data_IF_197245532654
#
_entry.id   IF_197245532654
#
_cell.length_a   1.000
_cell.length_b   1.000
_cell.length_c   1.000
_cell.angle_alpha   90.00
_cell.angle_beta   90.00
_cell.angle_gamma   90.00
#
_symmetry.space_group_name_H-M   'P 1'
#
loop_
_entity.id
_entity.type
_entity.pdbx_description
1 polymer ?
#
# COMPACT_ATOMS: atom_id res chain seq x y z
N UNK A 1 14.75 6.98 4.78
CA UNK A 1 13.89 6.09 4.28
C UNK A 1 13.35 5.35 4.90
N UNK A 2 11.93 4.88 4.75
CA UNK A 2 11.47 3.80 5.35
C UNK A 2 11.82 2.17 5.51
N UNK A 3 11.71 1.22 5.91
CA UNK A 3 12.29 0.10 6.07
C UNK A 3 10.87 -1.01 5.23
N UNK A 4 11.23 -1.10 3.63
CA UNK A 4 9.95 -1.91 2.94
C UNK A 4 10.15 -3.56 3.44
N UNK A 5 9.61 -4.55 4.06
CA UNK A 5 9.23 -5.48 4.53
C UNK A 5 8.21 -6.61 3.36
N UNK A 6 8.84 -7.34 2.83
CA UNK A 6 10.56 -7.92 2.57
C UNK A 6 10.78 -6.16 1.57
N UNK A 7 12.02 -6.49 1.18
CA UNK A 7 12.67 -5.34 0.06
C UNK A 7 11.64 -5.10 -0.52
N UNK A 8 11.97 -3.90 -1.13
CA UNK A 8 10.60 -3.23 -2.19
C UNK A 8 11.29 -4.04 -3.82
N UNK A 9 12.74 -4.56 -4.17
CA UNK A 9 13.21 -5.31 -5.19
C UNK A 9 12.22 -6.64 -5.19
N UNK A 10 12.50 -7.27 -3.78
CA UNK A 10 11.57 -8.65 -4.00
C UNK A 10 9.95 -8.60 -4.26
N UNK A 11 9.34 -7.76 -4.03
CA UNK A 11 8.01 -7.58 -3.96
C UNK A 11 7.25 -6.88 -5.11
N UNK A 12 8.52 -5.82 -6.18
CA UNK A 12 8.10 -5.30 -7.28
C UNK A 12 7.12 -6.32 -8.43
N UNK A 13 7.66 -7.89 -8.45
CA UNK A 13 6.51 -8.36 -9.47
C UNK A 13 5.83 -8.77 -9.21
N UNK A 14 5.46 -8.88 -7.90
CA UNK A 14 3.95 -9.09 -7.09
C UNK A 14 3.19 -8.01 -7.00
N UNK A 15 3.76 -6.69 -7.18
CA UNK A 15 2.97 -5.64 -6.64
C UNK A 15 2.45 -4.94 -8.22
N UNK A 16 0.95 -4.46 -8.24
CA UNK A 16 0.39 -4.03 -9.78
C UNK A 16 0.84 -2.36 -9.82
N UNK A 17 0.31 -1.83 -10.41
CA UNK A 17 1.43 -0.62 -11.41
C UNK A 17 1.09 0.29 -10.06
N UNK A 18 -0.48 0.44 -9.53
CA UNK A 18 -0.68 1.75 -8.32
C UNK A 18 0.49 1.27 -6.61
N UNK A 19 0.71 0.04 -6.41
CA UNK A 19 1.16 -0.48 -5.20
C UNK A 19 2.80 -0.18 -5.51
N UNK A 20 2.88 -0.35 -6.80
CA UNK A 20 4.78 -0.23 -7.42
C UNK A 20 4.97 1.81 -6.76
N UNK A 21 3.77 2.49 -7.50
CA UNK A 21 4.28 3.85 -7.15
C UNK A 21 4.28 4.15 -5.97
N UNK A 22 3.01 3.83 -5.06
CA UNK A 22 2.79 4.12 -3.87
C UNK A 22 4.43 3.66 -2.95
N UNK A 23 4.70 2.41 -2.98
CA UNK A 23 5.55 1.11 -2.38
C UNK A 23 7.06 2.50 -2.20
N UNK A 24 7.23 3.15 -3.59
CA UNK A 24 8.64 3.60 -3.83
C UNK A 24 8.36 5.11 -3.36
N UNK A 25 6.97 5.76 -3.01
CA UNK A 25 7.05 7.15 -2.35
C UNK A 25 6.99 7.06 -0.57
N UNK A 26 6.43 5.54 -0.65
CA UNK A 26 6.43 5.51 0.81
C UNK A 26 8.15 5.29 1.43
N UNK A 27 9.07 4.43 1.01
CA UNK A 27 10.69 4.53 0.58
C UNK A 27 11.50 5.89 0.43
N UNK A 28 10.56 7.04 -0.16
CA UNK A 28 11.38 8.35 -0.39
C UNK A 28 10.98 9.44 0.26
N UNK A 29 9.75 8.82 0.99
CA UNK A 29 9.02 10.00 1.82
C UNK A 29 8.96 10.16 3.24
N UNK A 30 9.28 8.78 3.80
CA UNK A 30 8.77 8.47 5.04
C UNK A 30 10.67 8.48 5.70
N UNK A 31 10.64 8.77 7.04
CA UNK A 31 11.97 8.72 7.73
C UNK A 31 12.25 6.81 7.99
N UNK A 32 13.41 7.03 8.65
CA UNK A 32 14.08 5.90 8.79
C UNK A 32 13.07 4.89 9.93
N UNK A 33 12.29 5.71 10.88
CA UNK A 33 11.42 4.72 12.13
C UNK A 33 10.18 4.15 11.44
N UNK A 34 9.82 4.23 10.16
CA UNK A 34 8.55 4.04 9.52
C UNK A 34 9.06 2.56 9.51
N UNK A 35 8.17 1.41 9.62
CA UNK A 35 8.44 0.33 9.09
C UNK A 35 7.20 0.12 8.27
N UNK A 36 7.86 -0.53 7.13
CA UNK A 36 6.09 -0.83 5.99
C UNK A 36 6.41 -1.81 5.34
N UNK A 37 5.11 -3.11 5.69
CA UNK A 37 5.13 -4.29 5.20
C UNK A 37 4.17 -4.32 3.51
N UNK A 38 4.63 -4.74 3.15
CA UNK A 38 3.28 -5.07 1.65
C UNK A 38 2.91 -6.53 2.01
N UNK A 39 1.40 -6.87 1.45
CA UNK A 39 1.12 -8.29 0.95
C UNK A 39 1.28 -9.43 2.54
N UNK A 40 0.84 -8.90 3.62
CA UNK A 40 1.33 -9.42 4.96
C UNK A 40 -0.23 -9.98 5.58
N UNK A 41 0.06 -11.18 6.15
CA UNK A 41 -1.46 -11.46 6.42
C UNK A 41 -1.76 -10.54 7.82
N UNK A 42 -3.03 -10.40 8.33
CA UNK A 42 -3.26 -9.82 9.48
C UNK A 42 -4.61 -10.55 10.31
N UNK A 43 -3.77 -11.18 11.40
CA UNK A 43 -5.11 -11.08 12.80
C UNK A 43 -5.42 -12.96 12.37
N UNK A 44 -6.43 -13.58 12.85
CA UNK A 44 -6.94 -14.74 13.17
C UNK A 44 -7.68 -15.41 11.41
N UNK A 45 -8.46 -14.00 11.07
CA UNK A 45 -8.75 -14.13 9.73
C UNK A 45 -7.76 -14.00 8.47
N UNK A 46 -6.62 -13.69 8.78
CA UNK A 46 -5.77 -13.54 7.71
C UNK A 46 -5.87 -12.89 6.46
N UNK A 47 -6.63 -11.35 6.59
CA UNK A 47 -6.67 -10.51 6.18
C UNK A 47 -5.22 -9.18 5.25
N UNK A 48 -5.46 -9.74 4.07
CA UNK A 48 -4.09 -9.11 3.30
C UNK A 48 -4.76 -7.59 3.26
N UNK A 49 -4.14 -6.77 4.05
CA UNK A 49 -4.41 -5.09 3.28
C UNK A 49 -2.80 -5.18 2.63
N UNK A 50 -2.90 -4.40 1.55
CA UNK A 50 -1.90 -4.13 0.61
C UNK A 50 -0.45 -3.22 1.27
N UNK A 51 -0.82 -2.71 2.29
CA UNK A 51 0.55 -2.09 2.82
C UNK A 51 0.15 -1.85 4.55
N UNK A 52 0.83 -2.44 5.24
CA UNK A 52 1.24 -1.90 7.04
C UNK A 52 2.17 -0.80 7.01
N UNK A 53 2.22 0.21 7.59
CA UNK A 53 2.90 0.96 7.61
C UNK A 53 2.74 1.26 9.56
N UNK A 54 3.78 1.65 10.37
CA UNK A 54 3.85 1.43 11.72
C UNK A 54 5.05 2.79 11.51
N UNK A 55 4.61 3.30 12.94
CA UNK A 55 5.56 4.55 13.22
C UNK A 55 5.48 4.29 15.14
N UNK A 56 6.61 4.31 15.79
CA UNK A 56 6.44 3.93 17.42
C UNK A 56 5.99 5.06 17.83
N UNK A 57 5.57 6.22 17.72
CA UNK A 57 5.15 7.61 18.20
C UNK A 57 3.96 7.84 17.09
N UNK A 58 3.16 6.99 16.42
CA UNK A 58 2.08 7.21 15.73
C UNK A 58 1.29 6.72 15.28
N UNK A 59 1.62 5.60 15.56
CA UNK A 59 0.76 3.83 15.36
C UNK A 59 1.01 3.47 14.17
N UNK A 60 -0.22 2.06 13.87
CA UNK A 60 -0.38 1.89 13.05
C UNK A 60 -1.37 1.91 11.77
N UNK A 61 -0.94 1.87 10.55
CA UNK A 61 -2.09 1.99 9.21
C UNK A 61 -2.12 1.04 8.81
N UNK A 62 -3.00 0.69 8.43
CA UNK A 62 -3.33 0.04 7.22
C UNK A 62 -4.01 0.61 5.84
N UNK A 63 -3.44 0.22 4.42
CA UNK A 63 -3.74 0.62 3.79
C UNK A 63 -4.11 0.22 2.70
N UNK A 64 -5.56 -0.10 1.53
CA UNK A 64 -5.25 -0.16 0.32
C UNK A 64 -5.39 0.74 -0.61
N UNK A 65 -4.85 0.12 -1.44
CA UNK A 65 -4.32 0.94 -3.18
C UNK A 65 -5.27 0.68 -3.97
N UNK A 66 -6.06 2.03 -4.38
CA UNK A 66 -6.56 1.74 -5.79
C UNK A 66 -6.36 2.63 -6.67
N UNK A 67 -5.85 2.02 -7.58
CA UNK A 67 -5.27 2.59 -8.76
C UNK A 67 -5.89 2.97 -10.06
N UNK A 68 -7.03 3.98 -9.27
CA UNK A 68 -7.87 4.46 -10.60
C UNK A 68 -7.35 5.30 -12.12
N UNK A 69 -7.45 5.30 -13.13
CA UNK A 69 -7.35 6.03 -14.02
C UNK A 69 -8.61 6.23 -14.66
N UNK A 70 -8.95 7.40 -15.62
CA UNK A 70 -9.90 8.14 -15.88
C UNK A 70 -10.11 6.97 -16.94
N UNK A 71 -9.59 6.57 -17.90
CA UNK A 71 -9.31 5.74 -19.40
C UNK A 71 -10.33 3.97 -18.73
N UNK A 72 -10.08 3.85 -17.08
CA UNK A 72 -10.86 2.71 -16.53
C UNK A 72 -11.83 2.97 -15.83
N UNK A 73 -12.38 4.20 -15.63
CA UNK A 73 -13.88 4.90 -15.26
C UNK A 73 -14.83 4.53 -16.35
N UNK A 74 -16.02 3.59 -15.86
CA UNK A 74 -16.69 3.84 -16.87
C UNK A 74 -18.30 4.55 -16.32
N UNK A 75 -18.38 5.05 -15.01
CA UNK A 75 -19.14 5.39 -14.61
C UNK A 75 -18.77 5.76 -12.97
N UNK A 76 -19.06 7.28 -12.33
CA UNK A 76 -18.78 7.57 -11.09
C UNK A 76 -19.87 8.51 -10.46
N UNK A 77 -20.36 8.19 -9.72
CA UNK A 77 -20.59 9.08 -8.62
C UNK A 77 -20.31 9.08 -7.15
N UNK A 78 -20.73 10.35 -6.10
CA UNK A 78 -20.38 10.41 -4.98
C UNK A 78 -20.61 9.01 -3.80
N UNK A 79 -21.48 8.49 -4.28
CA UNK A 79 -21.85 6.49 -3.89
C UNK A 79 -20.75 5.56 -4.46
N UNK A 80 -20.45 5.62 -5.60
CA UNK A 80 -20.32 4.41 -6.88
C UNK A 80 -19.51 4.59 -7.79
N UNK A 81 -18.40 3.67 -8.29
CA UNK A 81 -17.76 3.29 -9.27
C UNK A 81 -17.59 2.42 -9.56
N UNK A 82 -17.84 2.56 -10.95
CA UNK A 82 -18.08 1.36 -12.25
C UNK A 82 -16.53 1.42 -12.76
N UNK A 83 -15.97 0.49 -12.86
CA UNK A 83 -14.40 0.44 -13.98
C UNK A 83 -14.75 -0.30 -15.25
#
# INVERSE_FOLDING_TARGET
MAEPIPSLNTCLSKMENGEKRFARRLESLLDSDYLCWFDIPVGRQRRYPDFIVLHPLRGLLFLEVKDWKIDKIKSITAKTVEL
#
